data_IF_641639488629
#
_entry.id   IF_641639488629
#
_cell.length_a   1.000
_cell.length_b   1.000
_cell.length_c   1.000
_cell.angle_alpha   90.00
_cell.angle_beta   90.00
_cell.angle_gamma   90.00
#
_symmetry.space_group_name_H-M   'P 1'
#
loop_
_entity.id
_entity.type
_entity.pdbx_description
1 polymer ?
#
# COMPACT_ATOMS: atom_id res chain seq x y z
N UNK A 1 -1.26 -6.79 8.06
CA UNK A 1 -2.19 -7.73 7.23
C UNK A 1 -1.17 -7.70 6.00
N UNK A 2 -1.07 -9.72 5.70
CA UNK A 2 0.04 -9.74 4.39
C UNK A 2 -0.68 -9.83 2.67
N UNK A 3 -0.24 -9.09 1.76
CA UNK A 3 -0.22 -9.45 0.53
C UNK A 3 -0.21 -10.27 -0.21
N UNK A 4 -1.46 -11.19 0.36
CA UNK A 4 -1.16 -12.71 -0.70
C UNK A 4 -1.61 -12.52 -2.09
N UNK A 5 -1.00 -11.97 -2.75
CA UNK A 5 -1.34 -11.51 -4.39
C UNK A 5 -1.57 -12.41 -5.10
N UNK A 6 -0.63 -13.75 -4.99
CA UNK A 6 -0.51 -14.86 -5.98
C UNK A 6 -1.91 -16.01 -6.13
N UNK A 7 -2.46 -16.16 -7.09
CA UNK A 7 -4.05 -16.79 -7.02
C UNK A 7 -4.47 -15.78 -6.53
N UNK A 8 -4.68 -14.68 -6.52
CA UNK A 8 -6.08 -13.80 -6.37
C UNK A 8 -6.69 -13.63 -7.91
N UNK A 9 -6.44 -13.84 -9.03
CA UNK A 9 -7.33 -14.07 -9.98
C UNK A 9 -8.21 -15.22 -10.56
N UNK A 10 -7.59 -16.80 -9.60
CA UNK A 10 -8.16 -17.50 -9.57
C UNK A 10 -9.56 -17.78 -8.87
N UNK A 11 -10.30 -18.15 -9.13
CA UNK A 11 -11.62 -18.35 -8.52
C UNK A 11 -11.52 -18.88 -6.84
N UNK A 12 -10.48 -20.12 -7.09
CA UNK A 12 -10.62 -20.13 -5.33
C UNK A 12 -9.85 -19.64 -4.03
N UNK A 13 -8.89 -18.39 -4.82
CA UNK A 13 -7.65 -17.53 -4.10
C UNK A 13 -7.18 -18.52 -3.32
N UNK A 14 -6.57 -19.58 -3.85
CA UNK A 14 -6.14 -20.51 -2.50
C UNK A 14 -4.90 -20.22 -1.70
N UNK A 15 -3.91 -19.45 -2.15
CA UNK A 15 -2.76 -18.95 -0.95
C UNK A 15 -3.51 -17.71 -0.49
N UNK A 16 -4.42 -17.09 -0.43
CA UNK A 16 -5.35 -16.47 0.96
C UNK A 16 -6.01 -17.33 1.82
N UNK A 17 -6.83 -18.31 1.38
CA UNK A 17 -7.61 -19.50 2.31
C UNK A 17 -6.40 -20.10 2.92
N UNK A 18 -5.33 -20.73 2.31
CA UNK A 18 -4.25 -20.91 3.31
C UNK A 18 -3.52 -20.40 4.25
N UNK A 19 -3.17 -19.04 4.11
CA UNK A 19 -2.72 -18.00 5.00
C UNK A 19 -3.94 -17.76 5.87
N UNK A 20 -4.98 -18.05 5.90
CA UNK A 20 -6.42 -17.47 6.80
C UNK A 20 -7.09 -16.67 6.35
N UNK A 21 -6.93 -15.98 5.33
CA UNK A 21 -7.97 -14.89 4.74
C UNK A 21 -9.23 -15.84 4.05
N UNK A 22 -10.11 -15.77 4.21
CA UNK A 22 -11.41 -16.36 3.78
C UNK A 22 -11.75 -15.53 2.69
N UNK A 23 -11.05 -15.05 1.60
CA UNK A 23 -11.80 -14.05 0.70
C UNK A 23 -11.68 -14.83 -0.57
N UNK A 24 -12.41 -14.32 -1.53
CA UNK A 24 -13.23 -14.52 -3.00
C UNK A 24 -14.27 -14.61 -3.55
N UNK A 25 -14.28 -14.03 -4.69
CA UNK A 25 -14.89 -13.20 -5.73
C UNK A 25 -16.24 -12.83 -5.01
N UNK A 26 -17.41 -13.32 -4.09
CA UNK A 26 -18.41 -13.79 -3.34
C UNK A 26 -18.61 -13.25 -2.13
N UNK A 27 -17.27 -13.14 -1.71
CA UNK A 27 -16.81 -12.86 -0.02
C UNK A 27 -15.85 -11.94 0.60
N UNK A 28 -16.00 -11.19 0.98
CA UNK A 28 -14.78 -10.33 1.62
C UNK A 28 -14.04 -10.53 2.45
N UNK A 29 -12.58 -11.08 2.40
CA UNK A 29 -12.09 -11.77 3.49
C UNK A 29 -11.57 -10.45 4.19
N UNK A 30 -11.42 -9.54 4.32
CA UNK A 30 -10.57 -8.16 4.46
C UNK A 30 -11.41 -7.10 5.56
N UNK A 31 -12.30 -7.02 5.16
CA UNK A 31 -13.70 -6.14 5.54
C UNK A 31 -13.74 -6.76 6.52
N UNK A 32 -13.99 -7.92 7.35
CA UNK A 32 -14.44 -8.63 8.74
C UNK A 32 -13.38 -8.04 9.45
N UNK A 33 -11.95 -7.86 8.94
CA UNK A 33 -10.80 -8.03 9.66
C UNK A 33 -10.66 -6.16 10.19
N UNK A 34 -10.80 -5.25 9.16
CA UNK A 34 -10.74 -4.07 9.16
C UNK A 34 -12.11 -3.88 10.13
N UNK A 35 -13.13 -4.20 9.95
CA UNK A 35 -14.04 -4.01 11.69
C UNK A 35 -13.44 -4.48 12.61
N UNK A 36 -13.11 -5.55 13.01
CA UNK A 36 -12.77 -6.29 14.44
C UNK A 36 -11.14 -5.16 14.21
N UNK A 37 -10.93 -4.71 13.47
CA UNK A 37 -9.74 -3.58 14.28
C UNK A 37 -10.41 -2.12 14.33
N UNK A 38 -11.79 -1.85 14.25
CA UNK A 38 -12.45 -0.32 14.28
C UNK A 38 -12.41 -0.43 15.68
N UNK A 39 -13.41 -1.85 16.79
CA UNK A 39 -13.05 -1.50 17.58
C UNK A 39 -11.99 -1.76 18.58
N UNK A 40 -11.24 -1.49 18.11
CA UNK A 40 -9.69 -0.99 18.86
C UNK A 40 -9.10 0.11 18.50
N UNK A 41 -9.82 1.14 17.98
CA UNK A 41 -9.33 2.45 17.31
C UNK A 41 -8.03 2.56 16.54
N UNK A 42 -7.78 0.92 15.71
CA UNK A 42 -6.40 0.54 15.33
C UNK A 42 -6.01 0.99 14.08
N UNK A 43 -5.03 1.04 13.33
CA UNK A 43 -4.42 1.24 11.59
C UNK A 43 -4.50 -0.19 11.73
N UNK A 44 -4.71 -0.42 10.22
CA UNK A 44 -4.70 -1.61 9.62
C UNK A 44 -3.38 -1.03 8.50
N UNK A 45 -2.41 -2.05 9.09
CA UNK A 45 -1.08 -1.68 7.74
C UNK A 45 -1.00 -2.68 6.99
N UNK A 46 -0.86 -2.59 5.42
CA UNK A 46 -1.10 -3.56 4.21
C UNK A 46 0.39 -3.75 3.89
N UNK A 47 0.52 -4.74 3.19
CA UNK A 47 1.64 -4.19 2.07
C UNK A 47 1.34 -4.59 0.74
N UNK A 48 2.41 -4.59 -0.30
CA UNK A 48 2.58 -4.71 -1.67
C UNK A 48 2.23 -3.39 -2.24
N UNK A 49 1.87 -1.95 -1.70
CA UNK A 49 1.54 -0.92 -2.29
C UNK A 49 2.69 -0.67 -3.60
N UNK A 50 3.77 -1.38 -3.77
CA UNK A 50 4.75 -0.49 -5.31
C UNK A 50 5.01 -1.67 -6.10
N UNK A 51 4.04 -2.86 -6.04
CA UNK A 51 3.96 -4.00 -6.73
C UNK A 51 2.83 -3.28 -8.30
N UNK A 52 3.16 -3.85 -9.14
CA UNK A 52 1.95 -3.89 -10.48
C UNK A 52 1.48 -5.05 -10.94
N UNK A 53 0.60 -5.96 -11.43
CA UNK A 53 0.41 -6.69 -12.18
C UNK A 53 0.75 -7.21 -13.24
N UNK A 54 1.57 -5.94 -14.22
CA UNK A 54 2.42 -6.33 -14.99
C UNK A 54 3.81 -6.87 -14.59
N UNK A 55 3.91 -6.70 -13.51
CA UNK A 55 5.51 -6.96 -12.65
C UNK A 55 6.03 -8.75 -12.70
N UNK A 56 4.07 -9.40 -12.46
CA UNK A 56 4.30 -10.73 -11.77
C UNK A 56 3.94 -11.48 -13.31
N UNK A 57 4.65 -12.80 -12.61
CA UNK A 57 4.92 -14.00 -13.83
C UNK A 57 2.68 -14.42 -13.91
N UNK A 58 2.66 -14.74 -15.14
CA UNK A 58 1.30 -15.24 -15.90
C UNK A 58 0.89 -16.13 -14.82
N UNK A 59 1.55 -17.42 -14.66
CA UNK A 59 1.11 -18.42 -13.81
C UNK A 59 0.70 -18.28 -12.88
N UNK A 60 1.57 -17.24 -11.80
CA UNK A 60 1.05 -16.83 -10.75
C UNK A 60 -0.49 -16.76 -10.38
N UNK A 61 -1.16 -16.32 -11.85
CA UNK A 61 -2.93 -16.33 -11.12
C UNK A 61 -2.74 -14.75 -10.44
N UNK A 62 -1.87 -13.42 -10.90
CA UNK A 62 -1.51 -12.28 -9.67
C UNK A 62 -1.76 -11.63 -9.55
N UNK A 63 -2.73 -10.66 -8.87
CA UNK A 63 -3.32 -8.87 -8.78
C UNK A 63 -3.27 -8.20 -7.68
N UNK A 64 -1.75 -8.24 -7.47
CA UNK A 64 -1.04 -6.87 -6.05
C UNK A 64 -2.53 -5.55 -6.05
N UNK A 65 -2.27 -5.12 -7.80
CA UNK A 65 -3.06 -3.92 -7.99
C UNK A 65 -4.59 -4.15 -7.40
N UNK A 66 -5.52 -4.98 -7.57
CA UNK A 66 -6.86 -5.29 -7.21
C UNK A 66 -6.57 -5.23 -5.54
N UNK A 67 -5.58 -6.47 -5.43
CA UNK A 67 -6.25 -6.95 -3.46
C UNK A 67 -5.37 -5.24 -2.90
N UNK A 68 -4.52 -4.49 -3.59
CA UNK A 68 -4.32 -3.35 -2.19
C UNK A 68 -5.15 -2.49 -2.48
N UNK A 69 -6.44 -2.46 -3.72
CA UNK A 69 -7.46 -2.10 -3.57
C UNK A 69 -8.88 -2.33 -2.92
N UNK A 70 -9.26 -3.49 -2.59
CA UNK A 70 -9.86 -4.41 -2.07
C UNK A 70 -9.70 -4.03 -0.67
N UNK A 71 -8.23 -4.59 -0.08
CA UNK A 71 -7.95 -4.25 1.52
C UNK A 71 -8.32 -2.98 1.55
N UNK A 72 -7.47 -1.98 1.11
CA UNK A 72 -7.79 -0.19 1.25
C UNK A 72 -8.99 0.05 1.92
N UNK A 73 -9.54 -0.10 0.18
CA UNK A 73 -11.72 0.12 0.63
C UNK A 73 -12.40 -0.26 1.35
N UNK A 74 -11.77 -1.58 1.60
CA UNK A 74 -12.57 -2.26 3.16
C UNK A 74 -12.11 -1.54 4.38
N UNK A 75 -11.12 -1.13 4.66
CA UNK A 75 -10.56 -0.43 5.69
C UNK A 75 -11.14 0.84 5.69
N UNK A 76 -11.35 1.97 4.68
CA UNK A 76 -11.88 2.83 4.30
C UNK A 76 -13.86 2.98 4.66
N UNK A 77 -14.18 1.74 4.32
CA UNK A 77 -15.92 1.20 4.59
C UNK A 77 -15.91 0.96 5.85
N UNK A 78 -14.81 0.91 6.65
CA UNK A 78 -15.33 0.42 8.09
C UNK A 78 -14.82 1.70 9.04
N UNK A 79 -14.49 2.72 8.49
CA UNK A 79 -14.06 4.26 8.61
C UNK A 79 -12.62 3.78 9.60
N UNK A 80 -11.57 3.33 8.97
CA UNK A 80 -10.73 2.95 10.14
C UNK A 80 -9.73 3.40 9.06
N UNK A 81 -8.17 3.90 10.00
CA UNK A 81 -6.70 4.47 8.80
C UNK A 81 -6.20 3.41 8.87
N UNK A 82 -5.48 3.04 7.35
CA UNK A 82 -4.87 2.08 6.30
C UNK A 82 -3.79 2.79 6.29
N UNK A 83 -2.84 2.28 6.94
CA UNK A 83 -1.13 2.34 6.42
C UNK A 83 -0.83 1.19 5.34
N UNK A 84 0.45 0.96 4.69
CA UNK A 84 1.10 0.58 4.39
C UNK A 84 2.84 0.42 3.97
N UNK A 85 3.13 -0.61 3.54
CA UNK A 85 4.68 -0.95 3.02
C UNK A 85 4.83 -1.52 1.79
N UNK A 86 5.84 -1.57 1.29
CA UNK A 86 6.16 -2.19 0.02
C UNK A 86 6.67 -3.41 0.04
N UNK A 87 6.46 -4.41 -0.05
CA UNK A 87 6.57 -5.85 -0.01
C UNK A 87 8.08 -6.25 -0.65
N UNK A 88 8.61 -5.76 -1.65
CA UNK A 88 9.57 -6.10 -2.01
C UNK A 88 10.82 -4.91 -1.96
N UNK A 89 12.51 -4.47 -1.81
CA UNK A 89 13.17 -3.68 -1.58
C UNK A 89 13.17 -3.23 -3.49
N UNK A 90 12.43 -1.94 -3.56
CA UNK A 90 12.55 -1.49 -4.76
C UNK A 90 12.93 0.03 -4.73
N UNK A 91 13.51 0.40 -5.83
CA UNK A 91 14.41 1.64 -6.16
C UNK A 91 13.86 2.37 -6.96
N UNK A 92 13.25 1.98 -7.93
CA UNK A 92 12.71 2.96 -9.43
C UNK A 92 11.46 3.48 -9.19
N UNK A 93 11.38 4.34 -10.19
CA UNK A 93 10.45 5.37 -10.22
C UNK A 93 9.26 5.07 -10.40
N UNK A 94 9.05 3.87 -11.11
CA UNK A 94 7.81 2.94 -11.16
C UNK A 94 7.04 2.64 -9.73
N UNK A 95 8.31 1.70 -9.14
CA UNK A 95 7.50 1.51 -7.94
C UNK A 95 6.90 2.69 -6.91
N UNK A 96 7.95 3.92 -6.76
CA UNK A 96 7.28 4.44 -5.74
C UNK A 96 5.86 5.49 -6.39
N UNK A 97 6.39 5.38 -7.99
CA UNK A 97 4.46 5.91 -8.03
C UNK A 97 3.50 5.08 -8.10
N UNK A 98 3.54 4.45 -7.97
CA UNK A 98 2.67 2.58 -7.58
C UNK A 98 2.12 3.37 -6.49
N UNK A 99 3.13 3.56 -5.27
CA UNK A 99 2.68 3.43 -4.07
C UNK A 99 2.56 4.96 -3.72
N UNK A 100 2.93 6.32 -4.71
CA UNK A 100 1.80 7.18 -4.41
C UNK A 100 0.36 7.43 -5.02
N UNK A 101 0.27 6.57 -5.91
CA UNK A 101 -1.04 6.50 -6.30
C UNK A 101 -1.89 5.07 -5.87
N UNK A 102 -1.40 4.21 -4.74
CA UNK A 102 -2.11 3.72 -4.17
C UNK A 102 -2.22 4.47 -2.36
N UNK A 103 -1.19 5.15 -2.48
CA UNK A 103 -1.25 6.54 -1.01
C UNK A 103 -2.40 7.50 -1.32
N UNK A 104 -3.05 7.90 -2.51
CA UNK A 104 -3.57 9.25 -2.90
C UNK A 104 -4.19 8.35 -4.08
N UNK A 105 -5.35 7.44 -4.12
CA UNK A 105 -5.92 7.11 -5.15
C UNK A 105 -6.56 8.04 -6.53
N UNK A 106 -7.19 9.30 -5.38
CA UNK A 106 -8.11 10.36 -6.40
C UNK A 106 -6.66 11.17 -6.48
N UNK A 107 -5.50 10.89 -6.05
CA UNK A 107 -4.74 12.43 -6.57
C UNK A 107 -4.65 13.08 -5.12
N UNK A 108 -4.40 14.46 -5.08
CA UNK A 108 -4.49 15.65 -4.38
C UNK A 108 -5.47 16.33 -4.81
N UNK A 109 -6.64 16.82 -3.05
CA UNK A 109 -6.98 17.42 -3.10
C UNK A 109 -7.13 18.82 -3.07
N UNK A 110 -7.13 20.06 -4.15
CA UNK A 110 -6.58 21.51 -3.70
C UNK A 110 -7.40 21.82 -3.14
N UNK A 111 -8.73 21.94 -2.76
CA UNK A 111 -10.03 22.67 -1.90
C UNK A 111 -9.70 21.94 -0.54
N UNK A 112 -8.95 21.02 0.05
CA UNK A 112 -9.37 20.52 0.78
C UNK A 112 -8.59 18.94 1.08
N UNK A 113 -8.46 18.46 2.57
CA UNK A 113 -8.10 17.20 2.52
C UNK A 113 -8.44 16.10 1.21
N UNK A 114 -7.89 15.28 0.91
CA UNK A 114 -8.57 14.26 -0.18
C UNK A 114 -9.51 12.94 0.31
N UNK A 115 -10.68 12.75 0.01
CA UNK A 115 -11.38 12.13 0.26
C UNK A 115 -10.80 10.13 0.71
N UNK A 116 -9.55 10.03 0.09
CA UNK A 116 -9.13 8.49 0.04
C UNK A 116 -7.93 9.20 0.32
N UNK A 117 -7.44 9.29 1.44
CA UNK A 117 -5.81 8.66 1.65
C UNK A 117 -5.35 7.57 2.64
N UNK A 118 -3.66 7.43 2.13
CA UNK A 118 -3.23 6.51 3.36
C UNK A 118 -2.89 7.29 4.37
N UNK A 119 -2.96 6.73 5.78
CA UNK A 119 -2.72 7.15 7.06
C UNK A 119 -0.93 7.91 7.09
N UNK A 120 0.18 6.80 5.86
CA UNK A 120 0.98 6.57 6.21
C UNK A 120 1.85 5.29 6.02
N UNK A 121 2.98 5.61 5.27
CA UNK A 121 3.70 4.74 4.09
C UNK A 121 5.15 4.44 4.97
N UNK A 122 5.21 3.15 5.08
CA UNK A 122 6.57 3.04 6.00
C UNK A 122 7.79 1.94 4.32
N UNK A 123 8.51 2.53 4.65
CA UNK A 123 9.45 1.95 3.02
C UNK A 123 10.60 1.15 3.94
N UNK A 124 10.35 0.00 3.24
CA UNK A 124 11.21 -1.29 3.70
C UNK A 124 12.39 -1.07 2.40
N UNK A 125 13.56 -1.02 2.84
CA UNK A 125 14.28 -0.59 4.12
C UNK A 125 15.41 0.23 3.73
N UNK A 126 15.67 0.97 5.03
CA UNK A 126 17.41 1.85 5.21
C UNK A 126 18.58 0.72 4.97
N UNK A 127 18.96 0.63 3.62
CA UNK A 127 19.84 0.14 3.57
C UNK A 127 21.38 0.55 2.70
N UNK A 128 22.14 0.27 2.28
CA UNK A 128 23.64 1.01 1.22
C UNK A 128 23.09 1.72 0.20
N UNK A 129 22.80 0.45 -0.11
CA UNK A 129 21.71 0.93 -1.59
C UNK A 129 20.58 1.69 -1.74
N UNK A 130 19.56 2.06 -0.40
CA UNK A 130 18.87 3.35 -0.42
C UNK A 130 19.63 4.67 -0.42
N UNK A 131 21.06 4.98 0.37
CA UNK A 131 21.92 5.82 0.10
C UNK A 131 22.83 5.95 -0.73
N UNK A 132 22.58 4.90 -1.75
CA UNK A 132 23.42 5.19 -2.92
C UNK A 132 23.13 6.56 -3.41
N UNK A 133 23.48 7.31 -4.60
CA UNK A 133 23.46 8.55 -4.83
C UNK A 133 22.34 8.70 -5.30
N UNK A 134 22.37 7.90 -6.40
CA UNK A 134 21.38 7.52 -7.34
C UNK A 134 19.92 7.45 -7.09
N UNK A 135 19.71 6.18 -5.97
CA UNK A 135 18.74 5.86 -5.32
C UNK A 135 18.24 6.74 -4.25
N UNK A 136 19.10 7.24 -3.66
CA UNK A 136 18.36 8.23 -2.35
C UNK A 136 17.79 9.90 -3.24
N UNK A 137 18.41 9.97 -4.13
CA UNK A 137 17.69 11.11 -5.30
C UNK A 137 16.37 11.09 -5.79
N UNK A 138 16.18 9.89 -6.21
CA UNK A 138 14.83 9.43 -6.63
C UNK A 138 13.72 9.67 -5.05
N UNK A 139 14.41 8.87 -4.35
CA UNK A 139 13.50 8.39 -3.00
C UNK A 139 13.14 10.01 -1.94
N UNK A 140 14.45 10.57 -2.13
CA UNK A 140 13.80 11.92 -1.91
C UNK A 140 12.45 12.51 -2.76
N UNK A 141 12.45 12.64 -4.43
CA UNK A 141 11.79 12.84 -5.04
C UNK A 141 9.92 12.35 -4.73
N UNK A 142 10.57 10.84 -4.33
CA UNK A 142 9.20 10.16 -3.65
C UNK A 142 8.90 10.57 -2.56
N UNK A 143 9.78 11.37 -1.38
CA UNK A 143 9.10 11.68 -0.04
C UNK A 143 8.92 12.98 -0.76
N UNK A 144 9.12 14.11 -1.43
CA UNK A 144 7.94 15.20 -1.64
C UNK A 144 6.71 15.40 -2.15
N UNK A 145 7.01 14.07 -2.92
CA UNK A 145 5.26 13.66 -3.80
C UNK A 145 5.03 13.02 -2.49
N UNK A 146 4.96 12.34 -1.75
CA UNK A 146 4.24 11.83 -0.27
C UNK A 146 3.51 12.80 0.06
N UNK A 147 4.53 13.87 0.29
CA UNK A 147 4.07 14.88 1.30
C UNK A 147 3.53 16.48 0.41
N UNK A 148 2.83 16.08 -0.89
CA UNK A 148 1.99 16.38 -1.66
C UNK A 148 2.89 18.16 -2.33
N UNK A 149 4.20 17.52 -2.20
CA UNK A 149 5.37 18.89 -2.49
C UNK A 149 5.69 19.81 -1.84
N UNK A 150 4.74 19.74 -0.47
CA UNK A 150 5.14 20.56 0.57
C UNK A 150 6.30 20.48 1.50
N UNK A 151 7.27 21.44 1.36
CA UNK A 151 8.45 21.49 1.84
C UNK A 151 8.15 21.53 3.71
N UNK A 152 8.22 20.87 4.13
CA UNK A 152 8.29 20.60 5.55
C UNK A 152 9.74 21.15 6.07
N UNK A 153 9.85 22.05 6.79
CA UNK A 153 10.79 22.80 7.76
C UNK A 153 10.51 21.66 8.49
N UNK A 154 11.70 20.32 8.45
CA UNK A 154 12.43 20.00 9.77
C UNK A 154 12.60 20.75 10.92
N UNK A 155 11.67 21.19 11.77
CA UNK A 155 12.20 21.93 13.37
C UNK A 155 13.20 20.06 13.81
N UNK A 156 14.48 20.49 13.30
CA UNK A 156 15.47 19.75 14.14
C UNK A 156 15.08 19.71 15.77
N UNK A 157 14.58 18.64 16.60
CA UNK A 157 14.88 19.10 18.53
C UNK A 157 16.50 18.95 18.43
N UNK A 158 16.83 20.32 18.62
CA UNK A 158 17.79 20.43 18.81
C UNK A 158 17.62 21.09 20.51
#
# INVERSE_FOLDING_TARGET
>A
VSGIHWWYKAPNHAAELTAGYYNLDDRDGYRPIAKMVSRHHGILNFTCLEMRDSEQSSDAQSAPQELVQQVLSGGWRENIEVAGENALSRYDATAYNQIILNARPQGVNKDGPPKLRMYGVTYLRLSDDLLQESNFEIFKKFVLKMHADQVRRCHAFT
#
